data_IF_524849914474
#
_entry.id   IF_524849914474
#
_cell.length_a   1.000
_cell.length_b   1.000
_cell.length_c   1.000
_cell.angle_alpha   90.00
_cell.angle_beta   90.00
_cell.angle_gamma   90.00
#
_symmetry.space_group_name_H-M   'P 1'
#
loop_
_entity.id
_entity.type
_entity.pdbx_description
1 polymer ?
#
# COMPACT_ATOMS: atom_id res chain seq x y z
N UNK A 1 -3.67 -49.32 15.67
CA UNK A 1 -4.54 -47.44 15.68
C UNK A 1 -3.84 -46.78 14.71
N UNK A 2 -4.82 -46.68 13.97
CA UNK A 2 -4.78 -46.07 12.91
C UNK A 2 -4.52 -44.47 13.12
N UNK A 3 -3.49 -43.84 12.93
CA UNK A 3 -3.53 -42.32 13.07
C UNK A 3 -4.04 -41.52 12.16
N UNK A 4 -4.88 -40.76 12.27
CA UNK A 4 -5.85 -39.72 10.87
C UNK A 4 -4.33 -38.74 10.91
N UNK A 5 -4.01 -38.77 9.69
CA UNK A 5 -3.58 -37.39 9.25
C UNK A 5 -4.46 -36.35 9.29
N UNK A 6 -3.85 -35.27 9.81
CA UNK A 6 -4.64 -34.36 9.81
C UNK A 6 -5.04 -34.11 8.48
N UNK A 7 -5.91 -34.02 8.33
CA UNK A 7 -7.21 -33.05 7.89
C UNK A 7 -6.42 -31.70 7.24
N UNK A 8 -5.60 -31.34 5.88
CA UNK A 8 -5.22 -30.05 5.14
C UNK A 8 -6.20 -29.32 5.27
N UNK A 9 -6.35 -28.08 5.41
CA UNK A 9 -7.27 -27.19 5.43
C UNK A 9 -7.29 -26.72 3.87
N UNK A 10 -8.29 -27.20 2.84
CA UNK A 10 -8.60 -27.08 1.38
C UNK A 10 -7.42 -25.66 1.09
N UNK A 11 -7.00 -25.78 0.10
CA UNK A 11 -6.31 -24.62 -0.37
C UNK A 11 -6.40 -23.35 -1.15
N UNK A 12 -7.74 -23.34 -1.15
CA UNK A 12 -8.72 -22.11 -1.55
C UNK A 12 -10.17 -22.02 -0.28
N UNK A 13 -10.15 -22.60 0.60
CA UNK A 13 -10.77 -21.90 2.02
C UNK A 13 -9.75 -20.48 2.27
N UNK A 14 -11.23 -19.29 1.79
CA UNK A 14 -10.58 -17.90 1.96
C UNK A 14 -9.79 -17.68 3.43
N UNK A 15 -9.48 -18.83 4.30
CA UNK A 15 -8.22 -18.40 5.58
C UNK A 15 -7.41 -18.74 5.17
N UNK A 16 -6.48 -17.49 5.69
CA UNK A 16 -5.02 -17.50 6.09
C UNK A 16 -4.61 -18.49 6.88
N UNK A 17 -3.54 -18.92 6.56
CA UNK A 17 -2.61 -19.80 7.80
C UNK A 17 -2.07 -19.00 9.31
N UNK A 18 -2.02 -17.74 8.94
CA UNK A 18 -1.34 -16.19 9.79
C UNK A 18 -2.82 -15.51 10.14
N UNK A 19 -3.16 -15.73 11.18
CA UNK A 19 -4.32 -14.74 11.53
C UNK A 19 -3.75 -13.26 12.24
N UNK A 20 -4.26 -12.43 12.56
CA UNK A 20 -4.11 -10.94 13.37
C UNK A 20 -4.62 -11.38 14.12
N UNK A 21 -3.79 -11.07 15.68
CA UNK A 21 -4.17 -11.14 17.13
C UNK A 21 -5.52 -9.77 17.03
N UNK A 22 -6.62 -9.75 17.72
CA UNK A 22 -7.12 -8.65 17.96
C UNK A 22 -6.57 -7.62 18.87
N UNK A 23 -6.67 -6.87 18.48
CA UNK A 23 -5.99 -5.15 19.52
C UNK A 23 -6.89 -4.05 19.00
N UNK A 24 -6.61 -3.13 19.84
CA UNK A 24 -7.37 -2.17 19.45
C UNK A 24 -6.53 -0.57 19.72
N UNK A 25 -6.92 0.77 18.47
CA UNK A 25 -6.20 1.39 17.86
C UNK A 25 -4.88 2.44 19.21
N UNK A 26 -4.55 3.05 19.16
CA UNK A 26 -3.66 3.42 20.26
C UNK A 26 -3.84 4.74 20.35
N UNK A 27 -4.29 5.21 21.56
CA UNK A 27 -4.35 6.30 22.18
C UNK A 27 -4.61 7.95 21.37
N UNK A 28 -5.63 8.68 20.82
CA UNK A 28 -5.67 9.42 19.81
C UNK A 28 -5.68 9.19 18.09
N UNK A 29 -6.05 7.63 17.84
CA UNK A 29 -6.64 7.06 16.81
C UNK A 29 -7.96 6.10 16.96
N UNK A 30 -8.85 6.16 15.58
CA UNK A 30 -9.26 5.66 15.77
C UNK A 30 -9.79 4.77 14.33
N UNK A 31 -10.55 3.30 14.23
CA UNK A 31 -10.21 2.54 13.02
C UNK A 31 -11.51 3.01 12.13
N UNK A 32 -11.36 3.07 10.83
CA UNK A 32 -12.32 3.62 9.95
C UNK A 32 -12.69 4.74 9.81
N UNK A 33 -11.35 6.05 10.16
CA UNK A 33 -11.63 6.99 10.11
C UNK A 33 -10.35 7.99 9.78
N UNK A 34 -10.72 9.09 9.11
CA UNK A 34 -9.48 10.05 8.50
C UNK A 34 -8.50 10.38 10.05
N UNK A 35 -7.56 9.62 10.47
CA UNK A 35 -6.58 10.45 11.46
C UNK A 35 -5.62 11.53 11.56
N UNK A 36 -5.26 12.13 11.81
CA UNK A 36 -4.32 13.14 11.90
C UNK A 36 -3.25 13.23 12.19
N UNK A 37 -2.02 12.80 11.91
CA UNK A 37 -0.71 12.43 12.17
C UNK A 37 0.65 12.16 11.42
N UNK A 38 1.56 13.07 11.59
CA UNK A 38 2.75 12.24 10.74
C UNK A 38 3.03 10.68 11.13
N UNK A 39 3.33 9.99 9.65
CA UNK A 39 3.33 8.42 9.54
C UNK A 39 4.19 7.71 10.58
N UNK A 40 5.85 8.47 11.07
CA UNK A 40 6.39 7.84 11.52
C UNK A 40 5.94 7.73 13.21
N UNK A 41 5.12 8.97 13.64
CA UNK A 41 4.91 8.82 15.05
C UNK A 41 3.91 8.22 15.00
N UNK A 42 2.92 7.94 14.26
CA UNK A 42 1.96 6.79 14.33
C UNK A 42 2.16 5.22 14.42
N UNK A 43 3.41 5.04 13.59
CA UNK A 43 3.77 4.10 13.49
C UNK A 43 4.94 3.36 14.94
N UNK A 44 5.49 4.69 15.14
CA UNK A 44 5.97 4.30 16.34
C UNK A 44 5.04 4.24 18.26
N UNK A 45 3.87 4.08 17.85
CA UNK A 45 2.99 3.59 18.78
C UNK A 45 2.42 2.21 18.55
N UNK A 46 3.03 1.82 17.28
CA UNK A 46 2.13 0.19 17.29
C UNK A 46 2.64 -0.80 17.44
N UNK A 47 2.48 -1.94 17.62
CA UNK A 47 3.50 -3.16 18.32
C UNK A 47 3.60 -3.81 16.92
N UNK A 48 5.06 -4.62 17.21
CA UNK A 48 5.58 -5.12 16.17
C UNK A 48 4.53 -6.58 15.68
N UNK A 49 4.68 -6.56 14.68
CA UNK A 49 3.55 -7.66 13.53
C UNK A 49 2.12 -7.73 14.21
N UNK A 50 1.72 -6.34 13.73
CA UNK A 50 0.63 -6.17 14.36
C UNK A 50 -0.45 -6.18 13.37
N UNK A 51 -0.33 -6.05 11.95
CA UNK A 51 -0.91 -6.39 10.86
C UNK A 51 -0.26 -6.86 9.55
N UNK A 52 -1.53 -7.67 8.75
CA UNK A 52 -1.10 -9.03 7.54
C UNK A 52 -0.49 -7.87 6.53
N UNK A 53 -0.94 -6.23 6.37
CA UNK A 53 -1.08 -5.67 5.20
C UNK A 53 -0.90 -4.04 5.63
N UNK A 54 0.08 -3.54 4.80
CA UNK A 54 0.29 -2.00 4.73
C UNK A 54 0.07 -1.41 3.34
N UNK A 55 -0.26 -0.16 3.05
CA UNK A 55 0.00 0.38 1.74
C UNK A 55 0.63 1.61 2.22
N UNK A 56 1.46 2.00 1.14
CA UNK A 56 2.11 3.00 1.34
C UNK A 56 2.27 3.92 -0.08
N UNK A 57 1.96 4.90 0.01
CA UNK A 57 2.38 5.81 -1.39
C UNK A 57 3.31 7.17 -1.00
N UNK A 58 4.59 6.61 -0.75
CA UNK A 58 5.25 8.16 -0.18
C UNK A 58 5.57 9.04 -1.26
N UNK A 59 5.64 10.51 -1.33
CA UNK A 59 5.29 11.64 -1.70
C UNK A 59 6.84 12.00 -2.04
N UNK A 60 7.05 11.28 -2.96
CA UNK A 60 8.38 11.43 -3.40
C UNK A 60 8.52 12.43 -5.04
N UNK A 61 9.63 13.07 -5.36
CA UNK A 61 9.56 13.95 -6.36
C UNK A 61 9.37 13.66 -7.34
N UNK A 62 9.11 13.16 -8.52
CA UNK A 62 9.13 12.90 -9.92
C UNK A 62 9.85 13.86 -10.96
N UNK A 63 10.72 12.71 -12.00
CA UNK A 63 11.36 14.03 -12.52
C UNK A 63 10.76 15.12 -13.09
N UNK A 64 8.97 14.81 -13.37
CA UNK A 64 8.58 16.09 -13.58
C UNK A 64 8.03 17.18 -12.74
N UNK A 65 8.50 17.02 -11.70
CA UNK A 65 8.05 17.93 -10.47
C UNK A 65 9.04 19.41 -10.39
N UNK A 66 10.47 18.58 -11.38
CA UNK A 66 11.33 19.19 -11.23
C UNK A 66 11.71 20.05 -13.05
N UNK A 67 10.38 19.98 -13.69
CA UNK A 67 10.81 20.74 -14.70
C UNK A 67 9.04 22.06 -14.75
N UNK A 68 9.32 23.16 -15.13
CA UNK A 68 8.43 24.25 -15.36
C UNK A 68 8.26 23.97 -16.85
N UNK A 69 7.19 24.14 -17.46
CA UNK A 69 6.80 24.12 -18.66
C UNK A 69 6.16 25.94 -19.08
N UNK A 70 6.40 26.39 -17.90
CA UNK A 70 5.91 27.60 -18.45
C UNK A 70 4.28 27.97 -18.61
N UNK A 71 3.84 26.85 -18.49
CA UNK A 71 1.94 27.32 -18.55
C UNK A 71 1.40 26.28 -17.48
N UNK A 72 1.87 26.49 -15.99
CA UNK A 72 1.28 25.44 -14.98
C UNK A 72 0.17 25.93 -14.49
N UNK A 73 -0.96 25.21 -14.36
CA UNK A 73 -2.07 25.73 -13.89
C UNK A 73 -2.05 25.61 -11.92
N UNK A 74 -2.91 26.52 -11.19
CA UNK A 74 -3.45 26.19 -10.15
C UNK A 74 -3.04 24.89 -9.26
N UNK A 75 -3.79 23.55 -10.34
CA UNK A 75 -3.59 22.48 -9.79
C UNK A 75 -1.76 21.59 -9.92
N UNK A 76 -0.82 22.38 -10.52
CA UNK A 76 0.44 21.71 -10.98
C UNK A 76 1.23 22.74 -9.47
N UNK A 77 0.75 23.90 -9.47
CA UNK A 77 1.18 24.73 -8.52
C UNK A 77 0.96 23.83 -6.85
N UNK A 78 -0.09 23.08 -6.76
CA UNK A 78 -0.51 22.71 -5.68
C UNK A 78 0.47 21.38 -5.22
N UNK A 79 0.79 20.54 -6.27
CA UNK A 79 1.35 19.40 -6.41
C UNK A 79 2.65 19.87 -6.16
N UNK A 80 3.48 21.31 -6.54
CA UNK A 80 4.63 21.61 -5.98
C UNK A 80 4.84 21.69 -4.33
N UNK A 81 3.78 22.73 -4.11
CA UNK A 81 3.59 22.88 -2.27
C UNK A 81 3.49 21.58 -1.45
N UNK A 82 3.35 20.69 -1.91
CA UNK A 82 3.51 18.82 -0.93
C UNK A 82 4.74 18.96 -0.69
N UNK A 83 4.76 18.60 0.49
CA UNK A 83 6.33 18.24 1.56
C UNK A 83 6.51 16.90 0.74
N UNK A 84 7.49 17.42 -0.07
CA UNK A 84 8.50 15.88 -0.66
C UNK A 84 9.01 14.94 0.47
N UNK A 85 9.17 13.68 0.25
CA UNK A 85 10.10 12.94 1.14
C UNK A 85 11.18 12.37 0.30
N UNK A 86 12.14 12.75 1.69
CA UNK A 86 13.68 12.38 1.08
C UNK A 86 13.89 10.42 1.13
N UNK A 87 14.31 10.51 0.23
CA UNK A 87 15.01 9.10 0.07
C UNK A 87 15.02 8.18 1.64
N UNK A 88 15.85 8.82 2.19
CA UNK A 88 16.26 8.42 3.56
C UNK A 88 14.99 8.21 4.54
N UNK A 89 13.79 9.20 4.57
CA UNK A 89 12.90 9.14 4.65
C UNK A 89 11.81 8.44 4.68
N UNK A 90 11.65 7.60 3.08
CA UNK A 90 11.40 6.72 2.87
C UNK A 90 11.75 5.58 3.10
N UNK A 91 12.85 5.15 2.92
CA UNK A 91 13.64 4.04 3.90
C UNK A 91 13.13 3.89 5.48
N UNK A 92 13.28 5.02 5.95
CA UNK A 92 12.80 4.95 7.43
C UNK A 92 11.11 4.36 7.66
N UNK A 93 10.45 5.09 6.62
CA UNK A 93 8.67 4.20 6.57
C UNK A 93 8.93 3.13 6.33
N UNK A 94 9.72 2.67 5.29
CA UNK A 94 9.50 0.98 4.79
C UNK A 94 10.40 0.03 6.48
N UNK A 95 11.21 0.35 6.93
CA UNK A 95 11.86 0.34 8.12
C UNK A 95 10.42 -0.61 8.90
N UNK A 96 9.68 0.72 9.05
CA UNK A 96 9.07 0.84 10.29
C UNK A 96 7.50 0.07 9.85
N UNK A 97 7.47 -0.10 8.12
CA UNK A 97 6.33 -1.29 7.81
C UNK A 97 6.87 -2.60 7.76
N UNK A 98 8.16 -2.93 8.13
CA UNK A 98 8.83 -4.33 8.20
C UNK A 98 8.74 -4.82 9.33
N UNK A 99 8.61 -4.01 10.48
CA UNK A 99 8.64 -3.88 11.68
C UNK A 99 7.38 -4.06 12.25
N UNK A 100 6.10 -3.61 11.28
CA UNK A 100 4.53 -3.72 12.09
C UNK A 100 3.74 -4.94 10.91
N UNK A 101 4.84 -5.45 10.17
CA UNK A 101 4.15 -6.24 9.21
C UNK A 101 4.41 -7.97 10.23
N UNK A 102 2.99 -8.63 9.73
CA UNK A 102 3.24 -10.00 10.72
C UNK A 102 3.61 -10.72 9.36
N UNK A 103 4.39 -11.76 10.09
CA UNK A 103 5.16 -12.68 8.69
C UNK A 103 4.62 -12.99 7.71
N UNK A 104 4.91 -12.83 6.57
CA UNK A 104 4.13 -13.34 5.64
C UNK A 104 3.38 -12.39 5.50
N UNK A 105 2.98 -11.11 5.80
CA UNK A 105 2.37 -10.31 5.31
C UNK A 105 2.79 -9.27 4.28
N UNK A 106 2.07 -8.27 3.42
CA UNK A 106 2.45 -7.73 2.62
C UNK A 106 2.61 -6.59 2.91
N UNK A 107 3.53 -5.67 2.05
CA UNK A 107 3.64 -4.29 1.39
C UNK A 107 3.47 -3.65 0.06
N UNK A 108 2.19 -3.02 0.22
CA UNK A 108 1.54 -2.42 -1.30
C UNK A 108 1.95 -0.83 -1.68
N UNK A 109 3.20 -1.27 -2.01
CA UNK A 109 4.27 -0.12 -2.47
C UNK A 109 3.74 0.78 -3.73
N UNK A 110 3.20 1.77 -3.73
CA UNK A 110 3.30 2.65 -5.13
C UNK A 110 4.70 3.37 -5.36
N UNK A 111 4.99 3.43 -6.68
CA UNK A 111 6.28 4.19 -6.95
C UNK A 111 5.82 4.29 -8.29
N UNK A 112 6.60 5.15 -8.95
CA UNK A 112 6.97 5.50 -10.47
C UNK A 112 7.83 4.87 -11.43
N UNK A 113 7.41 5.08 -12.41
CA UNK A 113 8.66 4.58 -13.21
C UNK A 113 9.93 4.59 -13.75
N UNK A 114 10.51 6.19 -12.85
CA UNK A 114 11.82 6.52 -12.83
C UNK A 114 12.88 5.47 -11.46
N UNK A 115 11.95 5.61 -10.48
CA UNK A 115 12.38 4.67 -8.97
C UNK A 115 12.27 3.19 -9.58
N UNK A 116 11.41 2.84 -10.51
CA UNK A 116 12.04 1.27 -11.13
C UNK A 116 12.97 1.16 -11.47
N UNK A 117 13.06 2.40 -12.63
CA UNK A 117 14.20 2.52 -13.59
C UNK A 117 15.65 2.52 -12.75
N UNK A 118 15.77 3.21 -11.33
CA UNK A 118 16.69 3.62 -10.72
C UNK A 118 16.72 2.78 -9.67
N UNK A 119 15.72 1.66 -9.49
CA UNK A 119 15.91 0.45 -8.82
C UNK A 119 15.55 0.70 -7.21
N UNK A 120 14.27 0.57 -6.90
CA UNK A 120 13.45 0.35 -5.38
C UNK A 120 14.21 -0.39 -3.84
N UNK A 121 15.09 -1.47 -4.70
CA UNK A 121 15.50 -2.52 -3.75
C UNK A 121 16.03 -1.97 -2.64
N UNK A 122 17.11 -0.98 -2.65
CA UNK A 122 17.62 -0.23 -1.19
C UNK A 122 16.92 -0.03 -0.42
N UNK A 123 15.30 0.23 -0.82
CA UNK A 123 14.28 0.30 0.22
C UNK A 123 14.39 -0.25 0.79
N UNK A 124 14.18 -1.73 0.19
CA UNK A 124 14.14 -3.06 0.88
C UNK A 124 14.72 -3.41 1.80
N UNK A 125 15.96 -3.30 1.91
CA UNK A 125 17.10 -3.69 2.73
C UNK A 125 17.04 -3.54 3.61
N UNK A 126 17.61 -4.52 4.82
CA UNK A 126 17.99 -4.99 5.95
C UNK A 126 16.40 -4.78 6.79
N UNK A 127 15.12 -4.47 5.11
CA UNK A 127 14.23 -5.32 6.43
C UNK A 127 12.90 -5.92 6.27
N UNK A 128 13.73 -6.96 5.84
CA UNK A 128 12.53 -8.61 5.78
C UNK A 128 11.57 -8.64 4.53
N UNK A 129 11.58 -7.76 3.82
CA UNK A 129 10.67 -7.16 3.12
C UNK A 129 11.83 -7.86 1.41
N UNK A 130 10.76 -8.71 0.54
CA UNK A 130 11.37 -9.42 0.08
C UNK A 130 9.99 -8.55 -1.07
N UNK A 131 10.32 -8.20 -3.03
CA UNK A 131 9.71 -8.00 -3.74
C UNK A 131 9.35 -9.09 -4.36
N UNK A 132 7.85 -9.55 -4.43
CA UNK A 132 7.32 -10.16 -4.73
C UNK A 132 6.59 -10.58 -5.97
N UNK A 133 5.81 -8.95 -6.81
CA UNK A 133 4.94 -9.12 -7.95
C UNK A 133 5.01 -7.47 -7.96
N UNK A 134 4.88 -7.21 -9.24
CA UNK A 134 4.39 -5.54 -9.66
C UNK A 134 3.76 -5.26 -10.71
N UNK A 135 2.62 -4.83 -9.82
CA UNK A 135 1.35 -4.12 -10.90
C UNK A 135 1.40 -2.84 -11.71
N UNK A 136 0.59 -3.12 -13.09
CA UNK A 136 0.92 -1.81 -13.43
C UNK A 136 -0.70 -1.11 -13.36
N UNK A 137 -1.17 -0.05 -13.11
CA UNK A 137 -2.49 0.63 -13.06
C UNK A 137 -2.25 1.31 -13.72
N UNK A 138 -3.61 0.74 -15.42
CA UNK A 138 -3.58 1.80 -16.27
C UNK A 138 -4.96 2.45 -16.13
N UNK A 139 -4.73 3.63 -16.09
CA UNK A 139 -5.61 5.23 -15.58
C UNK A 139 -6.89 4.83 -16.44
N UNK A 140 -6.77 4.57 -18.01
CA UNK A 140 -7.54 4.71 -18.79
C UNK A 140 -7.87 6.29 -18.99
N UNK A 141 -6.55 6.94 -18.50
CA UNK A 141 -6.45 8.27 -19.25
C UNK A 141 -5.39 8.92 -19.63
N UNK A 142 -4.93 9.73 -20.90
CA UNK A 142 -3.59 10.39 -20.68
C UNK A 142 -3.35 11.54 -19.52
N UNK A 143 -1.84 11.29 -18.81
CA UNK A 143 -1.31 12.56 -17.90
C UNK A 143 -0.41 13.47 -18.76
N UNK A 144 0.14 14.18 -17.98
CA UNK A 144 0.91 14.89 -19.00
C UNK A 144 2.57 13.95 -18.92
N UNK A 145 3.06 14.54 -19.79
CA UNK A 145 4.50 13.92 -20.11
C UNK A 145 5.25 14.77 -20.70
N UNK A 146 6.67 15.37 -21.15
CA UNK A 146 7.63 15.77 -21.96
C UNK A 146 8.11 14.91 -22.95
N UNK A 147 7.93 13.45 -22.95
CA UNK A 147 7.95 12.58 -24.22
C UNK A 147 7.09 11.61 -24.52
N UNK A 148 6.80 10.90 -23.23
CA UNK A 148 5.26 10.09 -23.54
C UNK A 148 4.24 10.34 -22.49
N UNK A 149 3.15 10.06 -22.74
CA UNK A 149 2.17 10.56 -22.06
C UNK A 149 2.16 9.42 -20.79
N UNK A 150 1.63 10.43 -19.31
CA UNK A 150 1.61 9.36 -18.21
C UNK A 150 0.06 9.00 -18.47
N UNK A 151 -0.22 7.22 -18.63
CA UNK A 151 -1.33 6.99 -18.43
C UNK A 151 -1.35 5.90 -17.04
N UNK A 152 -0.39 5.36 -16.64
CA UNK A 152 0.11 4.00 -15.65
C UNK A 152 0.69 5.19 -14.53
N UNK A 153 0.59 3.88 -12.98
CA UNK A 153 1.37 4.26 -12.30
C UNK A 153 1.65 2.60 -11.45
N UNK A 154 2.54 2.14 -10.72
CA UNK A 154 3.34 1.22 -10.91
C UNK A 154 2.66 0.75 -8.91
N UNK A 155 2.37 -0.64 -8.72
CA UNK A 155 2.46 -0.96 -7.52
C UNK A 155 3.46 -2.08 -7.18
N UNK A 156 4.28 -1.80 -6.67
CA UNK A 156 5.11 -2.88 -6.12
C UNK A 156 4.63 -3.45 -4.84
N UNK A 157 4.43 -4.95 -4.84
CA UNK A 157 3.99 -5.77 -3.69
C UNK A 157 5.12 -6.49 -2.99
N UNK A 158 6.03 -6.29 -1.85
CA UNK A 158 6.82 -6.66 -0.92
C UNK A 158 5.97 -7.81 -0.15
N UNK A 159 6.82 -8.58 0.18
CA UNK A 159 6.46 -9.64 1.24
C UNK A 159 7.27 -9.99 2.79
N UNK A 160 6.91 -10.13 3.55
CA UNK A 160 7.81 -9.94 4.50
C UNK A 160 8.03 -11.64 5.42
N UNK A 161 9.27 -12.21 5.07
CA UNK A 161 9.92 -13.38 5.46
C UNK A 161 8.81 -14.09 6.22
N UNK A 162 8.77 -15.82 6.25
CA UNK A 162 9.18 -16.35 5.05
C UNK A 162 8.19 -15.93 3.93
N UNK A 163 8.56 -16.17 2.84
CA UNK A 163 8.11 -15.64 1.35
C UNK A 163 7.25 -16.94 1.35
N UNK A 164 6.07 -16.63 1.09
CA UNK A 164 5.18 -17.52 0.35
C UNK A 164 3.60 -17.29 -0.16
N UNK A 165 3.05 -17.66 -1.18
CA UNK A 165 2.01 -17.74 -1.66
C UNK A 165 0.66 -18.12 -1.12
N UNK A 166 0.66 -19.57 -1.07
CA UNK A 166 0.04 -20.73 -0.47
C UNK A 166 -0.71 -20.50 0.59
N UNK A 167 -1.63 -20.42 0.81
CA UNK A 167 -2.66 -19.72 2.21
C UNK A 167 -2.24 -18.46 2.40
N UNK A 168 -1.79 -17.49 1.59
CA UNK A 168 -1.51 -16.08 1.99
C UNK A 168 -2.15 -15.32 1.17
N UNK A 169 -1.98 -15.85 -0.40
CA UNK A 169 -2.82 -14.67 -1.49
C UNK A 169 -4.12 -15.95 -2.09
N UNK A 170 -5.20 -15.15 -2.04
CA UNK A 170 -6.41 -16.59 -2.39
C UNK A 170 -7.03 -15.72 -3.54
N UNK A 171 -6.36 -14.38 -3.71
CA UNK A 171 -7.09 -14.23 -5.40
C UNK A 171 -6.31 -14.68 -6.73
N UNK A 172 -6.64 -14.89 -7.21
CA UNK A 172 -5.61 -15.76 -8.39
C UNK A 172 -6.29 -15.04 -10.12
N UNK A 173 -6.82 -14.22 -9.99
CA UNK A 173 -7.67 -13.22 -10.94
C UNK A 173 -7.70 -12.37 -11.15
N UNK A 174 -6.30 -11.33 -10.49
CA UNK A 174 -5.64 -9.94 -10.29
C UNK A 174 -5.00 -10.31 -11.53
N UNK A 175 -4.88 -9.33 -12.46
CA UNK A 175 -3.99 -9.19 -13.69
C UNK A 175 -3.03 -8.22 -13.20
N UNK A 176 -1.47 -8.40 -13.98
CA UNK A 176 -0.58 -7.52 -13.77
C UNK A 176 -0.87 -5.89 -13.99
N UNK A 177 -1.55 -6.01 -15.52
CA UNK A 177 -1.95 -4.89 -15.96
C UNK A 177 -3.71 -4.61 -15.04
N UNK A 178 -3.97 -3.72 -14.63
CA UNK A 178 -5.46 -3.01 -13.87
C UNK A 178 -5.46 -2.00 -14.61
N UNK A 179 -7.24 -1.80 -14.92
CA UNK A 179 -7.45 -0.72 -15.60
C UNK A 179 -8.70 -0.23 -14.87
N UNK A 180 -8.37 0.99 -14.23
CA UNK A 180 -9.70 1.57 -13.71
C UNK A 180 -9.43 3.04 -13.88
N UNK A 181 -10.46 3.58 -13.94
CA UNK A 181 -10.28 5.23 -14.31
C UNK A 181 -11.24 5.42 -12.80
N UNK A 182 -10.73 6.85 -12.71
CA UNK A 182 -10.91 7.31 -11.28
C UNK A 182 -12.07 8.05 -11.81
N UNK A 183 -12.88 7.99 -10.86
CA UNK A 183 -14.49 8.87 -11.14
C UNK A 183 -14.26 10.00 -10.33
N UNK A 184 -13.06 10.37 -9.27
CA UNK A 184 -13.10 11.47 -8.47
C UNK A 184 -11.92 12.37 -8.51
N UNK A 185 -12.66 13.73 -8.57
CA UNK A 185 -11.72 14.94 -8.75
C UNK A 185 -10.09 14.98 -8.00
N UNK A 186 -10.34 13.92 -6.86
CA UNK A 186 -9.02 14.17 -6.02
C UNK A 186 -7.41 13.60 -7.22
N UNK A 187 -6.73 14.62 -7.05
CA UNK A 187 -5.21 14.85 -7.74
C UNK A 187 -4.76 13.45 -7.85
N UNK A 188 -4.76 13.29 -6.44
CA UNK A 188 -3.89 12.02 -5.75
C UNK A 188 -4.48 10.25 -5.47
N UNK A 189 -6.04 10.08 -5.27
CA UNK A 189 -6.62 9.67 -5.54
C UNK A 189 -6.03 8.01 -6.03
N UNK A 190 -6.27 7.44 -5.48
CA UNK A 190 -5.72 5.82 -6.10
C UNK A 190 -6.83 4.72 -6.30
N UNK A 191 -6.16 3.73 -7.00
CA UNK A 191 -8.07 2.54 -7.78
C UNK A 191 -8.54 1.98 -6.58
N UNK A 192 -9.36 2.10 -5.89
CA UNK A 192 -10.07 2.20 -4.86
C UNK A 192 -10.32 0.40 -5.24
N UNK A 193 -11.13 -0.29 -6.38
CA UNK A 193 -11.39 -1.14 -7.05
C UNK A 193 -10.35 -2.30 -6.96
N UNK A 194 -8.96 -2.04 -7.01
CA UNK A 194 -7.41 -2.42 -6.85
C UNK A 194 -7.08 -3.00 -5.82
N UNK A 195 -7.80 -1.86 -5.01
CA UNK A 195 -7.05 -1.77 -3.50
C UNK A 195 -7.84 -2.73 -3.14
N UNK A 196 -9.08 -2.64 -2.74
CA UNK A 196 -10.10 -3.84 -2.62
C UNK A 196 -10.03 -5.24 -2.45
N UNK A 197 -10.04 -4.97 -3.78
CA UNK A 197 -9.16 -6.90 -4.38
C UNK A 197 -8.27 -7.08 -3.58
N UNK A 198 -7.01 -6.58 -3.96
CA UNK A 198 -5.61 -6.56 -3.06
C UNK A 198 -5.73 -6.83 -1.56
N UNK A 199 -6.79 -6.35 -0.61
CA UNK A 199 -6.76 -6.58 0.67
C UNK A 199 -7.39 -7.69 0.72
N UNK A 200 -8.64 -7.76 0.25
CA UNK A 200 -9.38 -9.25 0.16
C UNK A 200 -8.17 -10.48 -0.06
N UNK A 201 -7.46 -10.45 -0.68
CA UNK A 201 -6.61 -11.40 -1.40
C UNK A 201 -5.63 -11.67 -0.20
N UNK A 202 -5.68 -10.77 0.58
CA UNK A 202 -4.12 -11.08 1.38
C UNK A 202 -4.28 -10.87 2.96
N UNK A 203 -5.85 -10.42 2.85
CA UNK A 203 -6.56 -10.35 4.99
C UNK A 203 -7.92 -10.77 4.75
N UNK A 204 -8.31 -11.06 5.83
CA UNK A 204 -9.38 -11.67 6.49
C UNK A 204 -10.08 -10.62 6.68
N UNK A 205 -11.39 -10.71 6.78
CA UNK A 205 -13.00 -9.83 7.49
C UNK A 205 -12.35 -9.31 8.63
N UNK A 206 -12.15 -8.25 9.15
CA UNK A 206 -12.09 -7.73 10.28
C UNK A 206 -10.33 -7.79 11.28
N UNK A 207 -9.80 -7.86 9.77
CA UNK A 207 -8.09 -7.44 9.96
C UNK A 207 -8.12 -6.12 9.82
N UNK A 208 -6.88 -5.77 10.01
CA UNK A 208 -6.29 -4.16 10.21
C UNK A 208 -5.58 -3.94 8.98
N UNK A 209 -6.29 -3.32 7.89
CA UNK A 209 -5.08 -2.52 7.08
C UNK A 209 -4.22 -1.43 7.54
N UNK A 210 -2.91 -0.61 7.07
CA UNK A 210 -2.61 -0.18 7.75
C UNK A 210 -2.30 0.55 6.86
N UNK A 211 -2.22 2.00 6.42
CA UNK A 211 -1.75 3.17 5.99
C UNK A 211 -0.99 4.54 6.51
N UNK A 212 0.18 4.15 6.77
CA UNK A 212 0.90 5.72 7.67
C UNK A 212 1.04 7.02 6.35
N UNK A 213 0.33 7.12 5.05
CA UNK A 213 0.28 8.44 4.15
C UNK A 213 -0.83 8.02 3.52
N UNK A 214 -1.73 8.22 4.14
CA UNK A 214 -3.21 7.90 3.70
C UNK A 214 -3.66 8.95 2.16
N UNK A 215 -3.30 10.17 2.21
CA UNK A 215 -3.37 11.62 1.34
C UNK A 215 -4.84 11.23 1.04
N UNK A 216 -5.44 10.53 -0.15
CA UNK A 216 -6.75 10.87 -0.08
C UNK A 216 -7.95 9.73 0.61
N UNK A 217 -7.23 9.12 1.33
CA UNK A 217 -7.96 7.96 2.31
C UNK A 217 -8.35 6.99 1.05
N UNK A 218 -8.11 6.61 0.30
CA UNK A 218 -8.49 5.47 -0.82
C UNK A 218 -8.61 4.30 -0.39
N UNK A 219 -7.79 3.83 0.55
CA UNK A 219 -7.54 2.70 1.22
C UNK A 219 -8.49 2.47 2.53
N UNK A 220 -9.16 3.35 2.98
CA UNK A 220 -10.06 3.24 3.88
C UNK A 220 -11.11 3.09 3.28
N UNK A 221 -11.42 3.55 1.79
CA UNK A 221 -12.89 3.35 1.47
C UNK A 221 -12.82 1.66 0.79
N UNK A 222 -11.35 1.40 0.45
CA UNK A 222 -11.39 -0.23 0.26
C UNK A 222 -11.46 -1.55 1.39
N UNK A 223 -11.27 -0.54 2.34
CA UNK A 223 -11.27 -1.63 3.44
C UNK A 223 -13.08 -1.67 4.01
N UNK A 224 -13.75 -0.43 4.09
CA UNK A 224 -14.86 -0.65 3.99
C UNK A 224 -15.66 -1.43 3.29
N UNK A 225 -15.32 -1.11 1.86
CA UNK A 225 -16.32 -2.10 0.57
C UNK A 225 -15.80 -3.28 1.04
N UNK A 226 -14.61 -3.46 2.02
CA UNK A 226 -14.21 -5.54 2.27
C UNK A 226 -14.72 -6.11 3.42
N UNK A 227 -14.77 -5.20 4.56
CA UNK A 227 -15.22 -5.59 5.87
C UNK A 227 -13.72 -5.53 6.41
N UNK A 228 -13.04 -5.10 5.89
CA UNK A 228 -11.74 -5.00 6.75
C UNK A 228 -11.43 -3.71 7.49
N UNK A 229 -10.90 -3.52 8.50
CA UNK A 229 -10.45 -2.36 9.44
C UNK A 229 -9.68 -1.46 8.92
N UNK A 230 -9.47 -0.29 8.93
CA UNK A 230 -8.61 0.86 8.16
C UNK A 230 -7.86 1.45 9.66
N UNK A 231 -6.88 1.44 10.07
CA UNK A 231 -5.97 2.22 10.50
C UNK A 231 -4.94 3.12 9.60
N UNK A 232 -5.16 4.55 9.95
CA UNK A 232 -4.08 5.42 9.08
C UNK A 232 -4.27 6.48 9.05
N UNK A 233 -2.85 7.06 8.88
CA UNK A 233 -3.21 8.47 9.09
C UNK A 233 -2.58 9.46 7.97
N UNK A 234 -2.45 10.85 7.62
CA UNK A 234 -2.13 11.83 6.79
C UNK A 234 -2.36 13.02 7.81
N UNK A 235 -0.94 13.74 7.42
CA UNK A 235 -0.42 15.21 8.19
C UNK A 235 -1.42 16.07 7.99
N UNK A 236 -2.16 15.94 6.59
CA UNK A 236 -3.40 17.33 5.99
C UNK A 236 -4.55 17.18 6.79
N UNK A 237 -4.80 15.52 6.99
CA UNK A 237 -5.93 14.54 7.84
C UNK A 237 -7.16 14.54 6.67
#
# INVERSE_FOLDING_TARGET
MEGSAPLRAPVFSGQRTVQQPAWAPPAGFAFDRRNRADGLDFMAKLADGCTPLVFFDPQYRGVLDHQSYGNEGERQRGRAALRQMADAEIKRFIAEIGRLLLPTGHLMLWVDKFHLCTGVGSWLDATGLEMVDLLTWNKLRMGMGYRTRRCAEYLLVAQKSPRRAKGVWSAHDIRDVWEEKLETHHAHAKPVGLQAKLIASVTNQGDVVIDPAAGSFSVLDACLQTGRKFLGCDIAG
#
